data_IF_517172890051
#
_entry.id   IF_517172890051
#
_cell.length_a   1.000
_cell.length_b   1.000
_cell.length_c   1.000
_cell.angle_alpha   90.00
_cell.angle_beta   90.00
_cell.angle_gamma   90.00
#
_symmetry.space_group_name_H-M   'P 1'
#
loop_
_entity.id
_entity.type
_entity.pdbx_description
1 polymer ?
#
# COMPACT_ATOMS: atom_id res chain seq x y z
N UNK A 1 28.15 20.75 -2.25
CA UNK A 1 26.66 19.95 -2.66
C UNK A 1 25.80 19.74 -2.00
N UNK A 2 24.16 20.61 -2.38
CA UNK A 2 23.35 20.35 -1.66
C UNK A 2 22.86 19.16 -1.50
N UNK A 3 22.94 18.49 -0.36
CA UNK A 3 22.29 16.74 0.10
C UNK A 3 21.66 17.20 0.60
N UNK A 4 20.11 16.55 0.23
CA UNK A 4 18.97 16.36 0.77
C UNK A 4 18.35 15.28 1.63
N UNK A 5 19.14 15.06 2.85
CA UNK A 5 18.83 13.96 3.89
C UNK A 5 19.64 12.71 3.30
N UNK A 6 20.01 12.22 4.52
CA UNK A 6 20.33 10.10 4.42
C UNK A 6 19.44 9.49 4.91
N UNK A 7 17.94 9.29 3.56
CA UNK A 7 16.96 8.23 3.99
C UNK A 7 17.35 7.26 3.67
N UNK A 8 17.38 6.37 4.27
CA UNK A 8 17.17 4.87 4.01
C UNK A 8 15.80 4.40 3.64
N UNK A 9 15.53 3.88 2.48
CA UNK A 9 14.25 3.08 2.11
C UNK A 9 13.97 1.41 2.05
N UNK A 10 13.61 1.10 3.03
CA UNK A 10 12.97 -0.86 2.66
C UNK A 10 12.08 -0.81 2.02
N UNK A 11 11.94 -1.47 0.85
CA UNK A 11 10.77 -2.12 0.05
C UNK A 11 10.84 -3.41 0.28
N UNK A 12 9.27 -4.51 0.35
CA UNK A 12 9.09 -5.57 0.34
C UNK A 12 8.38 -5.91 -0.70
N UNK A 13 8.22 -7.01 -1.00
CA UNK A 13 7.86 -8.18 -2.21
C UNK A 13 7.27 -9.09 -1.70
N UNK A 14 5.93 -9.52 -2.72
CA UNK A 14 5.55 -10.99 -2.64
C UNK A 14 6.21 -11.96 -3.69
N UNK A 15 5.86 -13.07 -3.73
CA UNK A 15 6.70 -14.04 -4.12
C UNK A 15 6.03 -14.23 -5.90
N UNK A 16 5.20 -13.30 -6.44
CA UNK A 16 5.03 -12.71 -7.58
C UNK A 16 5.65 -11.52 -8.26
N UNK A 17 6.96 -10.84 -6.78
CA UNK A 17 7.40 -9.83 -7.29
C UNK A 17 6.41 -8.76 -7.37
N UNK A 18 5.48 -8.43 -6.86
CA UNK A 18 4.36 -7.12 -6.42
C UNK A 18 5.11 -6.66 -5.08
N UNK A 19 5.03 -5.00 -4.85
CA UNK A 19 4.96 -4.12 -3.75
C UNK A 19 4.36 -4.49 -2.88
N UNK A 20 4.63 -5.06 -1.73
CA UNK A 20 3.62 -5.13 -0.72
C UNK A 20 3.94 -4.21 0.82
N UNK A 21 5.64 -3.28 0.17
CA UNK A 21 5.48 -2.25 1.56
C UNK A 21 6.36 -1.43 1.02
N UNK A 22 6.57 -0.27 1.65
CA UNK A 22 7.85 0.82 1.51
C UNK A 22 7.83 1.40 3.16
N UNK A 23 9.17 1.08 3.54
CA UNK A 23 9.56 2.00 4.98
C UNK A 23 10.54 2.85 4.68
N UNK A 24 10.45 4.10 5.68
CA UNK A 24 11.49 4.39 6.08
C UNK A 24 10.75 5.52 7.38
N UNK A 25 12.62 5.87 7.93
CA UNK A 25 11.99 6.86 9.17
C UNK A 25 10.71 8.15 8.78
N UNK A 26 10.23 8.84 7.93
CA UNK A 26 9.49 9.47 7.78
C UNK A 26 7.97 8.99 7.30
N UNK A 27 8.25 7.49 6.64
CA UNK A 27 7.02 7.50 5.64
C UNK A 27 6.89 6.18 5.82
N UNK A 28 5.98 5.07 6.24
CA UNK A 28 5.70 3.67 5.98
C UNK A 28 4.12 3.42 4.64
N UNK A 29 4.42 2.32 4.18
CA UNK A 29 3.19 1.50 3.36
C UNK A 29 3.37 0.54 3.21
N UNK A 30 1.73 -0.52 3.88
CA UNK A 30 1.48 -1.43 3.40
C UNK A 30 0.51 -1.51 2.17
N UNK A 31 1.22 -2.43 1.40
CA UNK A 31 0.02 -2.98 -0.11
C UNK A 31 -0.48 -4.41 0.63
N UNK A 32 -1.71 -4.43 0.03
CA UNK A 32 -2.61 -5.83 0.59
C UNK A 32 -3.55 -6.37 -1.00
N UNK A 33 -2.79 -7.48 -1.34
CA UNK A 33 -3.91 -8.15 -2.71
C UNK A 33 -4.77 -8.64 -2.41
N UNK A 34 -4.16 -10.06 -2.18
CA UNK A 34 -5.18 -11.43 -2.08
C UNK A 34 -5.68 -11.68 0.07
N UNK A 35 -4.88 -11.07 0.84
CA UNK A 35 -5.21 -10.78 2.11
C UNK A 35 -5.57 -9.80 2.47
N UNK A 36 -6.76 -8.94 2.34
CA UNK A 36 -6.78 -8.05 2.86
C UNK A 36 -6.93 -8.02 4.98
N UNK A 37 -6.94 -6.90 5.43
CA UNK A 37 -6.52 -6.94 7.16
C UNK A 37 -8.02 -5.67 7.17
N UNK A 38 -8.37 -5.16 6.16
CA UNK A 38 -9.51 -3.66 6.83
C UNK A 38 -10.61 -4.43 6.05
N UNK A 39 -11.30 -5.59 5.88
CA UNK A 39 -12.38 -5.98 5.20
C UNK A 39 -12.71 -5.44 3.58
N UNK A 40 -11.34 -5.40 2.76
CA UNK A 40 -11.92 -5.12 1.76
C UNK A 40 -12.02 -6.04 0.96
N UNK A 41 -12.46 -6.48 -0.59
CA UNK A 41 -12.67 -7.72 -1.16
C UNK A 41 -11.01 -8.35 -1.90
N UNK A 42 -11.00 -9.81 -1.29
CA UNK A 42 -9.63 -10.36 -1.83
C UNK A 42 -9.14 -9.98 -3.37
N UNK A 43 -8.21 -9.36 -3.51
CA UNK A 43 -7.79 -9.64 -4.61
C UNK A 43 -6.96 -10.46 -5.53
N UNK A 44 -6.78 -11.82 -5.97
CA UNK A 44 -6.16 -12.75 -6.45
C UNK A 44 -5.08 -13.04 -8.14
N UNK A 45 -6.50 -11.45 -8.44
CA UNK A 45 -6.05 -10.98 -9.64
C UNK A 45 -4.75 -10.32 -10.31
N UNK A 46 -4.41 -9.77 -9.18
CA UNK A 46 -2.97 -8.54 -8.68
C UNK A 46 -3.61 -6.99 -8.74
N UNK A 47 -4.84 -6.64 -8.58
CA UNK A 47 -5.30 -5.24 -8.12
C UNK A 47 -4.60 -5.28 -6.71
N UNK A 48 -4.84 -4.12 -6.29
CA UNK A 48 -4.70 -3.94 -5.02
C UNK A 48 -6.21 -3.84 -4.53
N UNK A 49 -5.85 -4.62 -3.02
CA UNK A 49 -7.34 -4.63 -2.57
C UNK A 49 -6.99 -3.14 -0.96
N UNK A 50 -6.22 -3.54 -0.80
CA UNK A 50 -6.07 -2.23 0.14
C UNK A 50 -4.60 -1.68 0.47
N UNK A 51 -4.51 -0.76 0.96
CA UNK A 51 -3.45 0.44 1.21
C UNK A 51 -3.55 0.77 2.47
N UNK A 52 -2.31 0.79 3.11
CA UNK A 52 -1.95 1.36 4.36
C UNK A 52 -1.30 2.73 4.19
N UNK A 53 -1.45 3.73 4.89
CA UNK A 53 -0.47 4.98 4.67
C UNK A 53 -0.40 5.78 6.16
N UNK A 54 1.15 5.75 6.52
CA UNK A 54 1.44 6.58 7.57
C UNK A 54 2.73 7.15 7.70
N UNK A 55 2.11 8.68 7.62
CA UNK A 55 3.44 9.75 7.54
C UNK A 55 3.56 10.14 9.22
N UNK A 56 4.81 10.20 9.23
CA UNK A 56 5.95 9.99 10.47
C UNK A 56 5.38 9.15 11.82
N UNK A 57 4.86 9.07 12.89
CA UNK A 57 4.17 8.64 13.95
C UNK A 57 2.94 9.11 14.07
N UNK A 58 2.21 9.28 13.20
CA UNK A 58 0.70 9.67 12.81
C UNK A 58 0.19 8.38 13.00
N UNK A 59 -0.99 8.76 13.37
CA UNK A 59 -2.12 7.25 13.10
C UNK A 59 -1.68 6.39 11.54
N UNK A 60 -1.82 5.35 11.30
CA UNK A 60 -1.78 4.59 10.27
C UNK A 60 -3.43 5.18 9.45
N UNK A 61 -3.71 5.22 8.07
CA UNK A 61 -4.75 5.80 7.69
C UNK A 61 -4.90 4.10 6.58
N UNK A 62 -6.01 3.65 6.22
CA UNK A 62 -6.18 2.44 5.64
C UNK A 62 -6.95 2.72 4.59
N UNK A 63 -7.06 2.21 3.42
CA UNK A 63 -8.28 2.69 2.56
C UNK A 63 -8.41 1.06 1.47
N UNK A 64 -9.29 0.78 1.69
CA UNK A 64 -10.22 -0.19 0.31
C UNK A 64 -10.11 0.79 -0.70
N UNK A 65 -9.59 -0.19 -1.59
CA UNK A 65 -9.73 0.27 -3.08
C UNK A 65 -10.71 -0.85 -3.92
N UNK A 66 -11.84 0.02 -4.86
CA UNK A 66 -12.75 -0.15 -5.59
C UNK A 66 -12.84 -0.37 -6.63
N UNK A 67 -12.94 -1.07 -7.66
CA UNK A 67 -12.81 -1.44 -8.97
C UNK A 67 -14.12 -1.42 -9.36
N UNK A 68 -14.91 -1.56 -11.09
CA UNK A 68 -16.06 -1.82 -11.52
C UNK A 68 -15.87 -3.57 -12.03
N UNK A 69 -17.09 -3.97 -12.74
CA UNK A 69 -17.22 -5.24 -13.33
C UNK A 69 -16.02 -5.49 -14.35
N UNK A 70 -14.99 -4.91 -15.03
CA UNK A 70 -14.43 -4.91 -15.67
C UNK A 70 -12.84 -4.55 -15.25
N UNK A 71 -13.24 -4.70 -13.67
CA UNK A 71 -11.26 -4.71 -12.12
C UNK A 71 -10.73 -2.99 -13.12
N UNK A 72 -11.58 -2.15 -13.54
CA UNK A 72 -10.77 -0.91 -13.61
C UNK A 72 -10.97 0.10 -12.15
N UNK A 73 -9.94 0.19 -11.83
CA UNK A 73 -10.14 1.42 -10.52
C UNK A 73 -11.28 2.08 -10.63
N UNK A 74 -12.11 1.92 -9.29
CA UNK A 74 -13.34 3.26 -9.44
C UNK A 74 -13.03 4.16 -8.34
N UNK A 75 -12.39 4.19 -7.32
CA UNK A 75 -12.07 4.81 -6.32
C UNK A 75 -11.46 4.07 -4.92
N UNK A 76 -11.53 4.77 -3.70
CA UNK A 76 -10.90 4.33 -2.20
C UNK A 76 -12.33 4.48 -1.58
N UNK A 77 -11.77 3.72 -0.22
CA UNK A 77 -13.02 4.77 0.62
C UNK A 77 -12.06 3.97 1.93
N UNK A 78 -11.87 4.86 3.05
CA UNK A 78 -11.28 5.11 4.17
C UNK A 78 -12.32 4.22 5.11
#
# INVERSE_FOLDING_TARGET
>A
GKRYGSTDESLTYNVRGWLTGKESTPFRMRLRYAIPEGGSGARWNGSLSEWEWQHGTNAAMMYGLTYDGLNRFTGAVQ
#
